data_IF_580808638030
#
_entry.id   IF_580808638030
#
_cell.length_a   1.000
_cell.length_b   1.000
_cell.length_c   1.000
_cell.angle_alpha   90.00
_cell.angle_beta   90.00
_cell.angle_gamma   90.00
#
_symmetry.space_group_name_H-M   'P 1'
#
loop_
_entity.id
_entity.type
_entity.pdbx_description
1 polymer ?
#
# COMPACT_ATOMS: atom_id res chain seq x y z
N UNK A 1 63.17 -37.43 -23.63
CA UNK A 1 62.68 -38.82 -23.14
C UNK A 1 61.20 -38.28 -22.72
N UNK A 2 60.54 -38.67 -23.35
CA UNK A 2 59.27 -37.76 -22.91
C UNK A 2 58.28 -39.41 -22.95
N UNK A 3 58.30 -39.73 -21.22
CA UNK A 3 57.37 -40.90 -21.02
C UNK A 3 56.34 -40.37 -20.02
N UNK A 4 54.96 -40.75 -20.34
CA UNK A 4 54.37 -40.27 -19.52
C UNK A 4 52.73 -40.22 -18.97
N UNK A 5 52.36 -39.75 -20.04
CA UNK A 5 50.85 -39.01 -19.89
C UNK A 5 49.78 -39.86 -20.45
N UNK A 6 50.36 -41.12 -20.37
CA UNK A 6 49.39 -42.02 -20.94
C UNK A 6 48.66 -43.30 -19.60
N UNK A 7 48.72 -42.70 -17.92
CA UNK A 7 48.40 -43.15 -16.71
C UNK A 7 46.73 -42.61 -16.59
N UNK A 8 47.23 -41.52 -17.07
CA UNK A 8 46.10 -40.47 -16.14
C UNK A 8 44.42 -40.48 -17.35
N UNK A 9 44.30 -40.96 -18.32
CA UNK A 9 43.09 -40.85 -18.99
C UNK A 9 42.01 -42.25 -18.71
N UNK A 10 42.54 -43.51 -18.37
CA UNK A 10 42.11 -44.46 -17.63
C UNK A 10 41.43 -44.46 -16.18
N UNK A 11 42.28 -43.68 -15.04
CA UNK A 11 41.98 -43.24 -13.54
C UNK A 11 41.15 -42.52 -13.37
N UNK A 12 41.21 -41.32 -14.64
CA UNK A 12 40.17 -40.12 -14.99
C UNK A 12 38.88 -40.83 -15.54
N UNK A 13 38.82 -41.36 -16.27
CA UNK A 13 37.69 -42.47 -16.53
C UNK A 13 36.61 -42.72 -14.83
N UNK A 14 37.79 -43.52 -14.31
CA UNK A 14 37.20 -44.05 -12.94
C UNK A 14 36.97 -42.81 -11.65
N UNK A 15 37.95 -41.34 -11.77
CA UNK A 15 37.51 -40.53 -10.93
C UNK A 15 36.43 -39.37 -10.88
N UNK A 16 36.04 -39.39 -12.57
CA UNK A 16 35.11 -38.26 -12.85
C UNK A 16 33.56 -39.08 -12.14
N UNK A 17 33.32 -40.50 -12.58
CA UNK A 17 31.74 -41.04 -12.00
C UNK A 17 32.11 -40.87 -10.31
N UNK A 18 33.06 -41.25 -9.58
CA UNK A 18 33.48 -41.30 -8.65
C UNK A 18 33.18 -39.69 -8.12
N UNK A 19 33.67 -38.50 -8.37
CA UNK A 19 33.20 -37.09 -8.03
C UNK A 19 32.16 -36.78 -8.70
N UNK A 20 31.08 -37.42 -9.59
CA UNK A 20 29.87 -37.10 -9.77
C UNK A 20 28.91 -37.45 -8.74
N UNK A 21 29.28 -38.89 -8.69
CA UNK A 21 28.37 -39.87 -6.90
C UNK A 21 28.79 -39.02 -6.03
N UNK A 22 29.51 -37.85 -5.32
CA UNK A 22 30.11 -37.23 -4.34
C UNK A 22 29.18 -36.14 -4.00
N UNK A 23 29.01 -35.96 -5.40
CA UNK A 23 28.46 -34.17 -5.65
C UNK A 23 26.72 -34.61 -6.10
N UNK A 24 26.08 -35.71 -6.10
CA UNK A 24 25.09 -35.70 -6.20
C UNK A 24 23.82 -35.72 -4.31
N UNK A 25 24.55 -36.44 -3.95
CA UNK A 25 23.99 -36.53 -2.46
C UNK A 25 23.66 -34.29 -2.28
N UNK A 26 24.46 -33.44 -2.17
CA UNK A 26 24.00 -31.95 -1.96
C UNK A 26 23.53 -31.48 -2.87
N UNK A 27 23.37 -32.38 -4.30
CA UNK A 27 22.44 -31.68 -4.97
C UNK A 27 21.33 -32.33 -5.07
N UNK A 28 20.82 -33.52 -4.47
CA UNK A 28 19.77 -33.92 -4.16
C UNK A 28 18.89 -33.12 -3.05
N UNK A 29 19.84 -33.27 -1.90
CA UNK A 29 19.40 -32.42 -0.81
C UNK A 29 18.90 -30.95 -0.85
N UNK A 30 20.05 -29.98 -1.79
CA UNK A 30 19.15 -29.05 -2.46
C UNK A 30 18.00 -28.34 -3.25
N UNK A 31 18.21 -29.86 -4.41
CA UNK A 31 17.02 -29.46 -4.78
C UNK A 31 15.27 -30.00 -4.16
N UNK A 32 15.40 -30.87 -2.64
CA UNK A 32 14.13 -30.80 -2.21
C UNK A 32 14.13 -29.97 -1.53
N UNK A 33 14.95 -29.13 -0.92
CA UNK A 33 15.08 -27.72 -0.18
C UNK A 33 14.69 -26.68 -1.04
N UNK A 34 14.93 -26.68 -2.51
CA UNK A 34 14.62 -25.34 -3.17
C UNK A 34 12.84 -25.64 -2.96
N UNK A 35 12.46 -26.43 -4.12
CA UNK A 35 11.11 -27.19 -3.98
C UNK A 35 9.97 -27.04 -2.99
N UNK A 36 10.64 -27.04 -1.33
CA UNK A 36 9.82 -26.39 -0.05
C UNK A 36 9.71 -25.55 0.03
N UNK A 37 10.75 -24.56 -0.59
CA UNK A 37 10.32 -23.28 -0.58
C UNK A 37 9.36 -22.05 -1.41
N UNK A 38 9.02 -23.20 -2.64
CA UNK A 38 8.49 -22.68 -3.50
C UNK A 38 6.59 -22.91 -2.57
N UNK A 39 6.52 -23.97 -1.68
CA UNK A 39 5.30 -24.18 -0.68
C UNK A 39 4.95 -23.20 0.07
N UNK A 40 6.24 -22.63 0.84
CA UNK A 40 5.58 -21.83 1.63
C UNK A 40 5.10 -20.16 1.05
N UNK A 41 5.73 -19.83 -0.12
CA UNK A 41 5.62 -18.71 -0.61
C UNK A 41 4.18 -18.25 -0.95
N UNK A 42 3.22 -19.63 -1.74
CA UNK A 42 2.21 -20.10 -1.83
C UNK A 42 1.17 -19.86 -0.49
N UNK A 43 1.80 -20.47 0.12
CA UNK A 43 0.89 -20.07 1.60
C UNK A 43 0.66 -18.79 2.29
N UNK A 44 2.30 -18.21 2.51
CA UNK A 44 1.96 -16.56 2.87
C UNK A 44 1.30 -15.58 1.94
N UNK A 45 1.16 -16.02 0.70
CA UNK A 45 0.01 -15.28 -0.18
C UNK A 45 -1.56 -15.76 0.38
N UNK A 46 -1.81 -16.89 0.84
CA UNK A 46 -2.96 -17.45 0.80
C UNK A 46 -3.42 -16.87 2.82
N UNK A 47 -2.54 -16.78 3.01
CA UNK A 47 -2.64 -16.30 4.50
C UNK A 47 -2.66 -14.67 4.94
N UNK A 48 -1.56 -13.84 3.74
CA UNK A 48 -2.02 -12.89 3.99
C UNK A 48 -3.27 -12.35 4.03
N UNK A 49 -3.79 -12.72 2.60
CA UNK A 49 -5.20 -12.44 2.65
C UNK A 49 -6.31 -13.09 4.11
N UNK A 50 -5.97 -13.38 4.87
CA UNK A 50 -6.56 -13.47 6.13
C UNK A 50 -6.02 -12.93 7.60
N UNK A 51 -4.65 -12.73 7.45
CA UNK A 51 -3.88 -11.87 8.70
C UNK A 51 -3.85 -10.48 8.45
N UNK A 52 -4.02 -10.02 7.39
CA UNK A 52 -4.15 -8.39 7.22
C UNK A 52 -5.61 -7.79 8.06
N UNK A 53 -5.54 -8.26 9.10
CA UNK A 53 -6.54 -7.31 10.46
C UNK A 53 -5.50 -6.48 11.35
N UNK A 54 -5.40 -5.23 10.85
CA UNK A 54 -5.12 -4.26 12.21
C UNK A 54 -3.67 -3.89 11.63
N UNK A 55 -4.46 -2.29 10.99
CA UNK A 55 -4.45 -1.11 10.87
C UNK A 55 -3.37 -0.67 9.52
N UNK A 56 -3.16 -1.45 8.44
CA UNK A 56 -2.79 -0.99 6.97
C UNK A 56 -3.21 -1.75 5.97
N UNK A 57 -3.66 -2.16 6.30
CA UNK A 57 -4.14 -3.59 5.12
C UNK A 57 -5.33 -3.19 3.90
N UNK A 58 -5.42 -2.18 3.78
CA UNK A 58 -6.51 -2.15 2.00
C UNK A 58 -5.71 -1.54 1.00
N UNK A 59 -4.21 -1.59 0.98
CA UNK A 59 -3.90 -0.69 -0.10
C UNK A 59 -3.61 -1.71 -1.12
N UNK A 60 -3.06 -2.94 -0.90
CA UNK A 60 -2.84 -3.85 -1.94
C UNK A 60 -4.14 -4.51 -2.23
N UNK A 61 -5.32 -4.97 -1.56
CA UNK A 61 -6.59 -5.03 -1.95
C UNK A 61 -6.72 -4.38 -2.83
N UNK A 62 -7.30 -3.06 -2.34
CA UNK A 62 -7.63 -2.09 -3.24
C UNK A 62 -6.71 -2.04 -4.80
N UNK A 63 -5.36 -2.14 -4.70
CA UNK A 63 -4.78 -2.08 -5.83
C UNK A 63 -4.92 -3.74 -6.69
N UNK A 64 -5.11 -4.32 -6.50
CA UNK A 64 -5.55 -5.72 -7.14
C UNK A 64 -7.05 -6.19 -7.29
N UNK A 65 -7.64 -5.01 -6.47
CA UNK A 65 -9.43 -5.24 -7.22
C UNK A 65 -9.26 -4.32 -8.55
N UNK A 66 -8.66 -2.82 -8.48
CA UNK A 66 -8.45 -2.06 -9.69
C UNK A 66 -7.91 -2.75 -10.31
N UNK A 67 -7.03 -3.58 -10.34
CA UNK A 67 -5.87 -3.96 -11.53
C UNK A 67 -6.64 -5.10 -12.21
N UNK A 68 -7.85 -5.73 -11.71
CA UNK A 68 -8.96 -6.78 -12.30
C UNK A 68 -9.81 -5.82 -13.10
N UNK A 69 -9.75 -4.67 -12.86
CA UNK A 69 -10.78 -3.77 -13.64
C UNK A 69 -10.44 -2.92 -14.58
N UNK A 70 -9.41 -2.32 -14.43
CA UNK A 70 -8.42 -1.58 -15.28
C UNK A 70 -6.80 -1.78 -15.55
N UNK A 71 -6.52 -1.93 -16.47
CA UNK A 71 -4.75 -2.30 -16.81
C UNK A 71 -4.39 -0.67 -16.23
N UNK A 72 -3.09 -1.49 -15.06
CA UNK A 72 -2.62 -0.54 -14.47
C UNK A 72 -0.50 -0.30 -14.77
N UNK A 73 -0.55 0.94 -14.62
CA UNK A 73 0.92 1.43 -14.81
C UNK A 73 1.52 0.53 -13.73
N UNK A 74 2.96 0.16 -14.50
CA UNK A 74 4.27 -0.77 -13.37
C UNK A 74 4.74 0.27 -12.60
N UNK A 75 4.22 0.51 -11.66
CA UNK A 75 4.14 1.05 -10.49
C UNK A 75 3.35 1.73 -9.03
N UNK A 76 4.02 1.28 -8.11
CA UNK A 76 3.27 1.38 -7.26
C UNK A 76 3.02 2.59 -6.95
N UNK A 77 1.46 2.94 -6.86
CA UNK A 77 0.48 3.87 -6.58
C UNK A 77 0.56 4.35 -4.83
N UNK A 78 0.52 5.91 -4.82
CA UNK A 78 -0.05 6.35 -3.40
C UNK A 78 -1.63 6.65 -3.62
N UNK A 79 -1.78 5.99 -2.71
CA UNK A 79 -3.43 5.77 -2.22
C UNK A 79 -4.30 6.44 -0.86
N UNK A 80 -5.07 6.94 -1.33
CA UNK A 80 -5.45 8.59 -0.64
C UNK A 80 -7.01 7.75 -0.52
N UNK A 81 -8.14 8.29 0.75
CA UNK A 81 -8.92 8.60 0.50
C UNK A 81 -9.87 9.80 0.84
N UNK A 82 -10.90 10.48 0.00
CA UNK A 82 -11.55 11.09 0.39
C UNK A 82 -12.50 11.16 1.11
N UNK A 83 -12.00 11.91 2.48
CA UNK A 83 -12.73 12.06 3.70
C UNK A 83 -13.85 13.04 3.62
N UNK A 84 -13.21 14.22 2.47
CA UNK A 84 -14.57 15.59 2.62
C UNK A 84 -14.45 16.29 1.24
N UNK A 85 -15.18 15.75 -0.12
CA UNK A 85 -15.67 16.08 -1.54
C UNK A 85 -15.67 17.75 -1.21
N UNK A 86 -16.02 18.12 -0.39
CA UNK A 86 -16.15 19.93 -0.05
C UNK A 86 -14.99 20.51 -0.56
N UNK A 87 -13.69 20.54 -0.07
CA UNK A 87 -12.73 20.63 -0.15
C UNK A 87 -12.39 20.36 -1.97
N UNK A 88 -13.02 19.38 -2.48
CA UNK A 88 -12.50 19.04 -3.69
C UNK A 88 -13.45 19.21 -4.77
N UNK A 89 -14.26 20.57 -4.73
CA UNK A 89 -15.30 21.06 -5.43
C UNK A 89 -14.60 22.28 -6.46
N UNK A 90 -15.35 22.22 -7.91
CA UNK A 90 -14.42 22.54 -8.85
C UNK A 90 -13.27 22.12 -9.77
N UNK A 91 -12.84 20.63 -9.17
CA UNK A 91 -12.22 19.71 -10.59
C UNK A 91 -13.10 18.52 -11.11
N UNK A 92 -13.50 18.89 -12.11
CA UNK A 92 -13.84 18.17 -13.00
C UNK A 92 -13.51 16.28 -12.55
N UNK A 93 -12.44 16.20 -12.57
CA UNK A 93 -12.25 14.68 -11.90
C UNK A 93 -12.71 13.92 -10.42
N UNK A 94 -13.24 14.82 -9.81
CA UNK A 94 -13.90 14.41 -8.17
C UNK A 94 -15.27 14.90 -8.34
N UNK A 95 -15.25 15.50 -9.63
CA UNK A 95 -17.32 15.70 -9.78
C UNK A 95 -18.06 14.30 -9.23
N UNK A 96 -17.75 13.29 -9.81
CA UNK A 96 -18.37 12.00 -8.90
C UNK A 96 -18.23 11.39 -7.71
N UNK A 97 -17.20 11.62 -7.44
CA UNK A 97 -16.37 11.19 -6.37
C UNK A 97 -17.48 11.53 -5.23
N UNK A 98 -17.21 10.33 -4.18
CA UNK A 98 -18.31 10.41 -2.96
C UNK A 98 -16.68 10.18 -1.62
N UNK A 99 -17.42 10.67 -0.66
CA UNK A 99 -16.75 10.19 0.50
C UNK A 99 -16.59 9.11 1.11
N UNK A 100 -14.87 8.37 0.76
CA UNK A 100 -14.98 7.16 1.63
C UNK A 100 -13.87 6.29 -0.01
N UNK A 101 -14.76 6.88 -1.40
CA UNK A 101 -13.87 6.71 -2.22
C UNK A 101 -12.04 6.71 -1.98
N UNK A 102 -11.89 5.63 -2.39
CA UNK A 102 -10.23 5.39 -2.74
C UNK A 102 -9.53 6.24 -4.14
N UNK A 103 -8.57 6.96 -3.78
CA UNK A 103 -7.67 7.68 -5.02
C UNK A 103 -6.39 7.09 -4.69
N UNK A 104 -6.00 6.70 -6.23
CA UNK A 104 -4.86 5.91 -6.71
C UNK A 104 -4.00 7.14 -7.50
N UNK A 105 -2.78 7.29 -6.91
CA UNK A 105 -2.10 8.26 -8.27
C UNK A 105 -0.88 7.54 -8.44
N UNK A 106 -0.49 7.41 -9.19
CA UNK A 106 0.76 7.11 -10.54
C UNK A 106 0.78 8.12 -10.90
N UNK A 107 2.55 8.51 -9.97
CA UNK A 107 2.95 9.88 -10.36
C UNK A 107 4.10 9.58 -11.60
N UNK A 108 4.45 8.71 -12.01
CA UNK A 108 5.10 8.32 -13.06
C UNK A 108 4.77 8.39 -14.36
N UNK A 109 3.56 7.57 -14.46
CA UNK A 109 2.44 7.87 -15.32
C UNK A 109 1.46 8.59 -15.36
N UNK A 110 1.58 9.72 -14.64
CA UNK A 110 0.82 10.85 -14.54
C UNK A 110 -0.57 10.69 -14.79
N UNK A 111 -1.13 9.88 -13.97
CA UNK A 111 -2.35 8.74 -13.73
C UNK A 111 -3.18 8.79 -12.29
N UNK A 112 -4.50 9.00 -12.35
CA UNK A 112 -4.96 9.25 -10.82
C UNK A 112 -6.24 8.77 -11.29
N UNK A 113 -6.68 7.53 -10.44
CA UNK A 113 -7.65 6.54 -10.43
C UNK A 113 -8.73 6.79 -9.52
N UNK A 114 -10.30 7.05 -9.48
CA UNK A 114 -10.74 7.01 -7.95
C UNK A 114 -11.62 5.98 -7.84
N UNK A 115 -11.22 5.15 -6.78
CA UNK A 115 -12.24 3.36 -7.12
C UNK A 115 -13.14 3.63 -5.51
N UNK A 116 -14.44 2.85 -5.67
CA UNK A 116 -15.63 2.73 -4.84
C UNK A 116 -15.37 1.72 -3.95
N UNK A 117 -14.96 1.21 -3.09
CA UNK A 117 -15.21 0.05 -2.62
C UNK A 117 -16.54 -0.83 -2.31
N UNK A 118 -17.30 -0.02 -2.05
CA UNK A 118 -18.75 -0.05 -2.05
C UNK A 118 -19.23 -0.86 -2.69
N UNK A 119 -18.87 -0.37 -4.23
CA UNK A 119 -19.24 -1.01 -5.62
C UNK A 119 -19.04 -1.80 -6.50
N UNK A 120 -17.38 -1.73 -5.72
CA UNK A 120 -16.08 -2.47 -6.76
C UNK A 120 -15.90 -2.01 -7.84
N UNK A 121 -16.04 -0.40 -8.45
CA UNK A 121 -16.11 0.26 -9.42
C UNK A 121 -14.94 1.38 -9.81
N UNK A 122 -14.62 1.75 -10.67
CA UNK A 122 -13.61 2.81 -11.10
C UNK A 122 -14.90 3.83 -11.36
N UNK A 123 -14.30 5.00 -10.76
CA UNK A 123 -15.77 6.18 -10.95
C UNK A 123 -14.96 7.22 -11.65
N UNK A 124 -13.70 7.48 -11.97
CA UNK A 124 -13.40 8.69 -12.52
C UNK A 124 -11.74 8.14 -12.74
N UNK A 125 -10.88 7.74 -14.08
CA UNK A 125 -9.47 7.82 -14.86
C UNK A 125 -9.53 9.39 -14.99
N UNK A 126 -8.05 9.82 -14.59
CA UNK A 126 -7.25 11.06 -15.06
C UNK A 126 -5.75 11.08 -15.26
N UNK A 127 -5.64 12.25 -15.67
CA UNK A 127 -3.88 12.76 -16.06
C UNK A 127 -3.66 13.52 -14.34
N UNK A 128 -2.96 13.31 -13.86
CA UNK A 128 -2.16 15.00 -13.47
C UNK A 128 -1.06 15.19 -13.61
N UNK A 129 -1.32 16.43 -13.53
CA UNK A 129 -0.72 17.45 -13.97
C UNK A 129 0.14 18.20 -12.45
N UNK A 130 1.36 17.52 -12.23
CA UNK A 130 2.34 17.90 -10.85
C UNK A 130 2.55 18.99 -11.58
N UNK A 131 2.10 20.37 -11.08
CA UNK A 131 2.96 21.79 -10.51
C UNK A 131 3.95 21.22 -9.73
N UNK A 132 4.90 21.37 -9.86
CA UNK A 132 6.20 21.23 -8.73
C UNK A 132 6.20 22.07 -7.29
N UNK A 133 5.11 22.85 -7.62
CA UNK A 133 4.80 24.22 -6.51
C UNK A 133 4.08 24.03 -5.11
N UNK A 134 3.38 22.39 -5.00
CA UNK A 134 3.15 22.21 -3.50
C UNK A 134 3.90 21.48 -2.69
N UNK A 135 4.59 22.03 -1.59
CA UNK A 135 5.60 21.59 -0.82
C UNK A 135 5.05 20.52 0.33
N UNK A 136 5.32 19.91 0.51
CA UNK A 136 5.08 18.81 1.12
C UNK A 136 5.25 18.16 2.38
N UNK A 137 4.81 19.55 3.14
CA UNK A 137 4.74 19.83 4.33
C UNK A 137 3.49 20.09 4.61
N UNK A 138 2.44 20.28 4.38
CA UNK A 138 1.05 19.99 5.03
C UNK A 138 0.17 19.11 5.20
N UNK A 139 1.07 17.71 4.63
CA UNK A 139 0.13 16.57 4.49
C UNK A 139 1.17 15.66 6.30
N UNK A 140 1.14 16.20 7.37
CA UNK A 140 1.37 15.98 8.73
C UNK A 140 -0.08 15.27 9.13
N UNK A 141 -0.58 14.21 9.68
CA UNK A 141 -1.22 13.88 10.31
C UNK A 141 -1.09 14.51 12.04
N UNK A 142 -2.06 15.81 12.13
CA UNK A 142 -1.97 16.52 13.28
C UNK A 142 -3.45 15.60 14.01
N UNK A 143 -3.00 14.45 15.30
CA UNK A 143 -3.81 13.74 15.75
C UNK A 143 -4.36 15.17 16.64
N UNK A 144 -5.48 15.32 16.35
CA UNK A 144 -5.62 16.05 17.63
C UNK A 144 -6.82 14.92 18.33
N UNK A 145 -6.20 14.77 19.49
CA UNK A 145 -7.27 14.23 20.37
C UNK A 145 -8.01 15.53 20.96
N UNK A 146 -9.39 14.85 20.66
CA UNK A 146 -10.54 15.33 21.24
C UNK A 146 -10.69 14.95 22.90
N UNK A 147 -10.02 15.76 23.68
CA UNK A 147 -9.92 16.02 25.06
C UNK A 147 -11.45 16.50 25.44
N UNK A 148 -12.50 15.87 25.39
CA UNK A 148 -13.94 15.95 25.63
C UNK A 148 -13.70 16.56 26.97
N UNK A 149 -13.76 18.09 27.63
CA UNK A 149 -14.17 18.67 28.87
C UNK A 149 -15.58 19.48 28.46
N UNK A 150 -16.50 19.13 29.07
CA UNK A 150 -18.22 19.59 29.23
C UNK A 150 -18.09 20.19 30.37
N UNK A 151 -17.51 21.95 29.95
CA UNK A 151 -18.41 23.17 30.70
C UNK A 151 -17.87 24.10 30.67
N UNK A 152 -18.87 24.22 29.93
CA UNK A 152 -19.05 26.14 29.37
C UNK A 152 -20.72 26.16 29.53
N UNK A 153 -21.32 26.01 30.67
CA UNK A 153 -22.50 26.90 30.33
C UNK A 153 -22.10 28.59 30.29
N UNK A 154 -22.44 28.88 29.08
CA UNK A 154 -22.71 30.15 28.67
C UNK A 154 -24.29 30.34 28.99
N UNK A 155 -24.68 30.60 30.27
CA UNK A 155 -26.29 31.76 30.39
C UNK A 155 -25.75 33.13 30.82
N UNK A 156 -25.88 33.91 29.29
CA UNK A 156 -26.32 35.51 29.50
C UNK A 156 -27.79 35.35 29.25
N UNK A 157 -28.66 35.37 30.48
CA UNK A 157 -29.11 35.83 30.84
C UNK A 157 -29.67 37.47 30.68
N UNK A 158 -29.80 37.71 29.68
CA UNK A 158 -30.53 38.84 29.21
C UNK A 158 -31.93 39.12 30.09
N UNK A 159 -31.67 39.94 31.35
CA UNK A 159 -32.99 39.89 32.35
C UNK A 159 -33.17 41.51 32.02
N UNK A 160 -34.46 41.97 31.52
CA UNK A 160 -34.91 43.19 31.76
C UNK A 160 -35.43 43.69 32.94
N UNK A 161 -34.61 44.88 33.03
CA UNK A 161 -35.15 46.11 33.90
C UNK A 161 -36.21 46.24 35.01
N UNK A 162 -36.68 46.88 36.09
CA UNK A 162 -36.22 48.17 36.77
C UNK A 162 -35.69 48.66 37.98
N UNK A 163 -35.29 49.98 38.36
CA UNK A 163 -35.59 50.67 39.34
C UNK A 163 -34.32 50.99 40.36
N UNK A 164 -34.79 52.23 40.34
CA UNK A 164 -34.65 53.79 41.58
C UNK A 164 -33.81 53.47 42.49
N UNK A 165 -32.43 54.61 42.18
CA UNK A 165 -32.71 55.73 43.09
C UNK A 165 -31.50 55.02 44.51
N UNK A 166 -30.75 55.64 44.65
CA UNK A 166 -30.48 56.12 45.77
C UNK A 166 -28.78 57.33 45.91
N UNK A 167 -29.13 58.40 46.40
CA UNK A 167 -27.91 59.26 46.49
C UNK A 167 -27.01 60.19 45.74
N UNK A 168 -27.20 61.14 45.44
CA UNK A 168 -27.26 63.05 46.24
C UNK A 168 -28.26 64.01 46.11
#
# INVERSE_FOLDING_TARGET
MEKGIFLKNKFILFVIPLILLLLAPPLYYFYRQYNTMRAEYEKTKLQLNKSSTVLGDNTEEVIDKVGKLIELPNETPTVANITDKTKLQGQSFFARAQNGDKVLIFQKAKKAIIYREATNKIIEVGTINIDESVPASEISPTIIPTAISPAATATPTSKVTPAKNQGN
#
